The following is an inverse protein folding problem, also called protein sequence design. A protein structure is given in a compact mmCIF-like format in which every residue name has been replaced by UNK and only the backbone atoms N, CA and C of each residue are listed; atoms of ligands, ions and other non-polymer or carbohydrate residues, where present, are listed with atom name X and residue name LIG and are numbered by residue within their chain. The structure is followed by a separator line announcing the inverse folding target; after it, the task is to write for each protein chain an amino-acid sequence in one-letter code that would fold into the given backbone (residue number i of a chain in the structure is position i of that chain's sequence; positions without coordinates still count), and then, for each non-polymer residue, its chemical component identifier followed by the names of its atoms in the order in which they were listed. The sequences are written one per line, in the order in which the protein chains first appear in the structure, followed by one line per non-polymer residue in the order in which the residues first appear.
data_IF_960797592078
#
_entry.id   IF_960797592078
#
_cell.length_a   1.000
_cell.length_b   1.000
_cell.length_c   1.000
_cell.angle_alpha   90.00
_cell.angle_beta   90.00
_cell.angle_gamma   90.00
#
_symmetry.space_group_name_H-M   'P 1'
#
loop_
_entity.id
_entity.type
_entity.pdbx_description
1 polymer ?
#
# COMPACT_ATOMS: atom_id res chain seq x y z
N UNK A 1 22.54 68.25 -39.78
CA UNK A 1 20.81 68.39 -39.93
C UNK A 1 20.70 67.21 -40.38
N UNK A 2 19.12 66.77 -39.93
CA UNK A 2 18.65 65.24 -39.89
C UNK A 2 18.21 64.96 -41.10
N UNK A 3 18.20 63.04 -41.68
CA UNK A 3 17.50 62.74 -42.83
C UNK A 3 15.99 62.39 -42.14
N UNK A 4 15.32 62.83 -42.46
CA UNK A 4 14.06 62.21 -42.53
C UNK A 4 13.28 60.95 -43.08
N UNK A 5 12.88 60.45 -41.73
CA UNK A 5 11.99 59.31 -41.73
C UNK A 5 10.50 59.52 -41.48
N UNK A 6 9.89 59.09 -42.88
CA UNK A 6 8.23 59.65 -43.13
C UNK A 6 7.04 58.59 -42.26
N UNK A 7 5.98 59.07 -42.27
CA UNK A 7 5.06 58.61 -41.47
C UNK A 7 4.88 57.23 -41.11
N UNK A 8 4.71 57.01 -39.65
CA UNK A 8 4.70 55.39 -39.27
C UNK A 8 2.76 55.09 -39.84
N UNK A 9 3.34 54.00 -40.86
CA UNK A 9 0.82 53.38 -40.95
C UNK A 9 0.44 53.11 -39.67
N UNK A 10 -0.77 53.60 -39.46
CA UNK A 10 -1.19 53.02 -38.31
C UNK A 10 -1.46 51.51 -38.00
N UNK A 11 -1.58 51.22 -36.94
CA UNK A 11 -1.35 49.95 -35.94
C UNK A 11 -2.73 49.22 -35.93
N UNK A 12 -3.62 49.70 -36.85
CA UNK A 12 -5.07 48.44 -36.75
C UNK A 12 -5.26 47.60 -38.73
N UNK A 13 -4.38 46.78 -38.68
CA UNK A 13 -5.36 45.78 -40.19
C UNK A 13 -4.13 44.69 -40.09
N UNK A 14 -3.12 44.76 -39.89
CA UNK A 14 -2.08 43.69 -39.88
C UNK A 14 -2.07 42.43 -38.74
N UNK A 15 -2.77 43.39 -37.46
CA UNK A 15 -3.16 42.58 -36.13
C UNK A 15 -3.75 41.95 -36.03
N UNK A 16 -4.62 40.94 -36.65
CA UNK A 16 -6.12 39.87 -35.97
C UNK A 16 -5.32 38.69 -37.26
N UNK A 17 -5.52 39.43 -38.63
CA UNK A 17 -5.30 38.23 -39.80
C UNK A 17 -4.16 37.51 -39.86
N UNK A 18 -3.12 38.11 -39.31
CA UNK A 18 -1.55 37.37 -39.23
C UNK A 18 -1.96 35.94 -38.06
N UNK A 19 -2.55 36.38 -37.16
CA UNK A 19 -2.48 35.87 -35.74
C UNK A 19 -3.92 34.60 -36.17
N UNK A 20 -4.53 34.97 -37.35
CA UNK A 20 -5.96 33.80 -37.30
C UNK A 20 -5.38 33.13 -39.03
N UNK A 21 -4.46 33.61 -39.31
CA UNK A 21 -3.57 32.67 -40.22
C UNK A 21 -2.62 31.47 -39.91
N UNK A 22 -1.55 32.20 -38.70
CA UNK A 22 -1.02 31.21 -37.81
C UNK A 22 -2.00 30.43 -37.14
N UNK A 23 -2.52 30.46 -36.32
CA UNK A 23 -3.89 29.58 -35.59
C UNK A 23 -4.39 28.77 -36.96
N UNK A 24 -4.89 28.82 -38.13
CA UNK A 24 -5.71 28.42 -39.15
C UNK A 24 -4.51 27.17 -39.68
N UNK A 25 -3.41 27.43 -39.91
CA UNK A 25 -2.21 27.46 -40.60
C UNK A 25 -1.74 26.01 -39.40
N UNK A 26 -1.62 26.03 -38.02
CA UNK A 26 -1.80 25.17 -37.33
C UNK A 26 -2.34 24.12 -36.85
N UNK A 27 -3.81 24.54 -37.16
CA UNK A 27 -4.98 23.34 -37.37
C UNK A 27 -4.96 22.95 -38.40
N UNK A 28 -5.07 23.52 -39.38
CA UNK A 28 -4.75 22.75 -40.79
C UNK A 28 -3.93 21.62 -40.84
N UNK A 29 -2.47 21.85 -40.56
CA UNK A 29 -1.39 21.20 -40.32
C UNK A 29 -1.75 19.89 -39.45
N UNK A 30 -2.08 20.28 -38.28
CA UNK A 30 -2.51 19.33 -37.22
C UNK A 30 -3.38 18.21 -37.82
N UNK A 31 -4.49 18.87 -38.67
CA UNK A 31 -5.44 17.76 -39.39
C UNK A 31 -4.97 17.25 -40.33
N UNK A 32 -3.76 17.77 -40.79
CA UNK A 32 -3.31 16.88 -42.56
C UNK A 32 -2.55 15.86 -41.81
N UNK A 33 -1.72 16.09 -40.35
CA UNK A 33 -1.02 15.22 -39.80
C UNK A 33 -1.79 14.26 -39.26
N UNK A 34 -2.98 14.64 -38.27
CA UNK A 34 -3.68 13.40 -37.74
C UNK A 34 -4.43 12.33 -39.17
N UNK A 35 -4.47 12.80 -40.01
CA UNK A 35 -5.15 12.33 -41.22
C UNK A 35 -4.38 11.12 -42.11
N UNK A 36 -2.87 11.51 -41.72
CA UNK A 36 -1.63 10.83 -42.14
C UNK A 36 -0.72 9.89 -41.26
N UNK A 37 -1.22 9.87 -39.99
CA UNK A 37 -1.15 9.07 -38.88
C UNK A 37 -2.32 8.24 -38.75
N UNK A 38 -3.35 8.13 -38.76
CA UNK A 38 -4.53 7.59 -38.93
C UNK A 38 -4.49 6.55 -40.12
N UNK A 39 -4.35 6.98 -41.28
CA UNK A 39 -3.18 6.45 -42.68
C UNK A 39 -2.78 5.36 -42.55
N UNK A 40 -1.35 5.62 -41.56
CA UNK A 40 -0.12 5.08 -41.67
C UNK A 40 0.63 4.26 -40.54
N UNK A 41 -0.63 4.45 -39.18
CA UNK A 41 -0.38 3.89 -38.06
C UNK A 41 0.90 3.23 -37.23
N UNK A 42 2.10 4.16 -37.41
CA UNK A 42 3.36 4.34 -36.87
C UNK A 42 3.55 5.24 -35.86
N UNK A 43 4.11 4.34 -34.93
CA UNK A 43 4.49 5.99 -33.15
C UNK A 43 5.65 6.90 -33.96
N UNK A 44 6.49 7.18 -35.04
CA UNK A 44 7.39 7.42 -35.20
C UNK A 44 7.00 9.40 -35.41
N UNK A 45 5.72 9.60 -35.45
CA UNK A 45 4.50 10.74 -35.63
C UNK A 45 5.25 11.51 -34.28
N UNK A 46 5.15 11.35 -33.08
CA UNK A 46 5.45 11.63 -31.62
C UNK A 46 6.54 12.75 -31.52
N UNK A 47 7.46 11.78 -32.24
CA UNK A 47 8.99 13.01 -31.74
C UNK A 47 9.08 14.32 -32.87
N UNK A 48 8.01 14.05 -34.01
CA UNK A 48 7.92 15.31 -34.90
C UNK A 48 7.17 16.29 -34.29
N UNK A 49 5.89 15.50 -33.90
CA UNK A 49 5.06 16.55 -33.46
C UNK A 49 5.06 17.35 -32.04
N UNK A 50 5.60 16.82 -31.15
CA UNK A 50 6.35 17.31 -29.64
C UNK A 50 7.47 18.15 -30.18
N UNK A 51 8.45 17.81 -30.99
CA UNK A 51 9.51 18.86 -31.31
C UNK A 51 8.94 19.97 -32.02
N UNK A 52 7.85 20.37 -33.18
CA UNK A 52 7.11 21.52 -33.50
C UNK A 52 6.77 21.94 -32.91
N UNK A 53 5.84 21.71 -31.97
CA UNK A 53 5.20 22.12 -30.91
C UNK A 53 6.35 22.91 -29.79
N UNK A 54 7.25 22.26 -29.50
CA UNK A 54 7.97 22.46 -28.13
C UNK A 54 8.99 23.70 -28.94
N UNK A 55 9.47 23.54 -30.33
CA UNK A 55 10.39 24.78 -31.42
C UNK A 55 9.81 25.81 -31.60
N UNK A 56 7.85 25.77 -31.80
CA UNK A 56 7.56 26.69 -32.19
C UNK A 56 6.78 27.79 -31.26
N UNK A 57 6.73 27.09 -30.09
CA UNK A 57 5.77 27.83 -28.65
C UNK A 57 6.81 28.63 -28.57
N UNK A 58 8.11 28.85 -28.20
CA UNK A 58 9.15 29.77 -27.47
C UNK A 58 9.53 30.71 -28.45
N UNK A 59 9.41 30.63 -30.29
CA UNK A 59 9.63 31.56 -31.37
C UNK A 59 8.03 32.71 -31.28
N UNK A 60 7.37 31.88 -31.08
CA UNK A 60 5.97 32.40 -31.37
C UNK A 60 5.33 33.74 -29.79
N UNK A 61 6.42 32.64 -28.34
CA UNK A 61 6.08 33.46 -27.85
C UNK A 61 7.23 35.38 -27.40
N UNK A 62 8.56 34.78 -27.88
CA UNK A 62 9.66 35.59 -28.13
C UNK A 62 9.22 36.62 -29.31
N UNK A 63 8.61 36.36 -30.21
CA UNK A 63 7.65 37.29 -31.43
C UNK A 63 7.05 38.29 -30.85
N UNK A 64 5.96 37.89 -29.67
CA UNK A 64 4.34 39.09 -29.32
C UNK A 64 4.98 39.53 -28.44
N UNK A 65 6.01 39.10 -27.84
CA UNK A 65 6.62 39.66 -26.56
C UNK A 65 7.85 40.87 -27.13
N UNK A 66 8.21 40.87 -28.37
CA UNK A 66 8.87 42.20 -28.89
C UNK A 66 7.53 42.96 -29.58
N UNK A 67 6.55 42.41 -30.24
CA UNK A 67 5.44 43.39 -30.72
C UNK A 67 4.29 43.89 -30.48
N UNK A 68 3.74 42.77 -29.28
CA UNK A 68 2.54 43.45 -28.21
C UNK A 68 2.65 43.58 -26.93
N UNK A 69 1.97 44.45 -26.07
CA UNK A 69 1.49 44.85 -24.78
C UNK A 69 1.61 43.50 -24.12
N UNK A 70 2.41 42.93 -22.92
CA UNK A 70 2.31 41.90 -21.97
C UNK A 70 0.47 41.18 -21.87
N UNK A 71 -0.18 42.13 -22.08
CA UNK A 71 -1.73 41.77 -21.48
C UNK A 71 -2.19 41.13 -23.02
N UNK A 72 -1.53 41.37 -24.09
CA UNK A 72 -1.99 41.42 -25.47
C UNK A 72 -1.69 39.80 -25.84
N UNK A 73 -0.07 39.45 -25.29
CA UNK A 73 0.35 38.50 -25.45
C UNK A 73 -0.21 37.40 -24.65
N UNK A 74 -0.65 37.59 -23.90
CA UNK A 74 -1.27 36.96 -22.64
C UNK A 74 -2.41 36.12 -23.48
N UNK A 75 -3.11 37.19 -23.75
CA UNK A 75 -4.46 37.05 -23.95
C UNK A 75 -4.37 35.83 -25.13
N UNK A 76 -3.60 36.79 -26.10
CA UNK A 76 -3.34 35.10 -27.46
C UNK A 76 -2.85 33.81 -27.14
N UNK A 77 -1.99 33.65 -26.07
CA UNK A 77 -1.27 32.82 -25.95
C UNK A 77 -1.80 31.55 -25.01
N UNK A 78 -2.74 32.36 -24.27
CA UNK A 78 -3.94 31.09 -22.94
C UNK A 78 -4.39 30.03 -23.79
N UNK A 79 -5.04 30.95 -24.78
CA UNK A 79 -6.07 29.99 -25.45
C UNK A 79 -5.55 28.38 -26.59
N UNK A 80 -4.45 28.76 -27.00
CA UNK A 80 -3.27 28.21 -27.88
C UNK A 80 -2.73 27.42 -27.09
N UNK A 81 -2.57 27.23 -25.66
CA UNK A 81 -2.22 25.81 -24.85
C UNK A 81 -2.84 25.57 -24.31
N UNK A 82 -4.67 26.24 -24.20
CA UNK A 82 -5.88 25.49 -23.79
C UNK A 82 -6.03 24.07 -24.85
N UNK A 83 -5.76 24.76 -25.95
CA UNK A 83 -6.53 23.76 -26.99
C UNK A 83 -5.76 22.79 -27.41
N UNK A 84 -3.95 22.74 -26.98
CA UNK A 84 -3.22 21.71 -27.21
C UNK A 84 -2.92 20.63 -26.16
N UNK A 85 -3.79 21.42 -24.96
CA UNK A 85 -3.73 20.80 -23.96
C UNK A 85 -4.64 19.91 -23.88
N UNK A 86 -5.96 19.95 -24.32
CA UNK A 86 -7.05 19.59 -24.84
C UNK A 86 -7.29 18.48 -25.48
N UNK A 87 -6.67 18.98 -27.09
CA UNK A 87 -6.03 17.87 -28.00
C UNK A 87 -5.52 17.09 -27.55
N UNK A 88 -4.39 16.82 -27.05
CA UNK A 88 -3.68 15.83 -26.24
C UNK A 88 -4.37 15.05 -25.01
N UNK A 89 -5.32 15.52 -24.69
CA UNK A 89 -6.13 14.63 -23.40
C UNK A 89 -7.05 14.12 -24.16
N UNK A 90 -7.82 14.51 -25.79
CA UNK A 90 -8.83 13.86 -25.96
C UNK A 90 -8.09 12.82 -26.45
N UNK A 91 -6.99 12.68 -27.22
CA UNK A 91 -6.34 11.88 -28.29
C UNK A 91 -5.57 11.00 -27.01
N UNK A 92 -5.33 10.90 -26.04
CA UNK A 92 -4.86 10.26 -24.95
C UNK A 92 -6.44 9.40 -24.59
N UNK A 93 -6.94 9.80 -24.69
CA UNK A 93 -8.62 8.88 -24.71
C UNK A 93 -8.90 8.73 -25.46
N UNK A 94 -8.78 8.95 -27.15
CA UNK A 94 -9.24 7.91 -27.90
C UNK A 94 -8.24 6.99 -28.15
N UNK A 95 -7.10 6.90 -27.62
CA UNK A 95 -5.90 5.81 -27.96
C UNK A 95 -6.44 4.21 -27.01
N UNK A 96 -7.04 4.88 -25.98
CA UNK A 96 -7.71 4.10 -25.27
C UNK A 96 -8.55 2.73 -25.69
N UNK A 97 -9.17 2.95 -26.87
CA UNK A 97 -10.03 1.63 -27.88
C UNK A 97 -8.91 1.16 -28.86
N UNK A 98 -9.39 -0.36 -28.53
CA UNK A 98 -9.10 -1.34 -29.86
C UNK A 98 -7.57 -1.24 -29.92
N UNK A 99 -7.01 -1.96 -29.46
CA UNK A 99 -5.58 -2.49 -30.51
C UNK A 99 -5.79 -3.63 -30.15
N UNK A 100 -6.75 -4.71 -30.85
CA UNK A 100 -7.17 -5.95 -31.13
C UNK A 100 -5.47 -6.73 -31.35
N UNK A 101 -5.02 -7.20 -30.12
CA UNK A 101 -3.58 -8.04 -30.66
C UNK A 101 -4.16 -9.38 -31.55
N UNK A 102 -3.47 -10.00 -32.60
CA UNK A 102 -4.17 -11.37 -33.16
C UNK A 102 -3.65 -12.38 -32.01
N UNK A 103 -4.40 -13.15 -31.82
CA UNK A 103 -4.84 -14.19 -30.66
C UNK A 103 -3.77 -15.64 -30.58
N UNK A 104 -2.91 -15.54 -31.16
CA UNK A 104 -2.61 -16.79 -31.87
C UNK A 104 -1.01 -17.21 -31.97
N UNK A 105 -0.70 -15.84 -31.76
CA UNK A 105 1.08 -15.69 -31.40
C UNK A 105 1.97 -15.80 -29.91
N UNK A 106 0.66 -15.76 -29.01
CA UNK A 106 1.31 -15.21 -27.73
C UNK A 106 1.48 -16.90 -27.31
N UNK A 107 1.62 -17.82 -27.12
CA UNK A 107 1.62 -19.18 -26.34
C UNK A 107 2.88 -20.45 -26.22
N UNK A 108 4.23 -20.06 -25.85
CA UNK A 108 4.77 -20.47 -25.61
C UNK A 108 6.33 -19.95 -25.09
N UNK A 109 6.94 -19.09 -25.65
CA UNK A 109 8.27 -18.29 -24.73
C UNK A 109 7.20 -17.44 -23.38
N UNK A 110 6.12 -17.21 -23.55
CA UNK A 110 5.75 -16.07 -22.41
C UNK A 110 5.45 -17.89 -20.67
N UNK A 111 5.46 -18.78 -21.36
CA UNK A 111 4.90 -19.79 -20.11
C UNK A 111 6.70 -20.20 -19.77
N UNK A 112 7.66 -20.20 -20.41
CA UNK A 112 8.59 -20.09 -19.58
C UNK A 112 9.35 -19.29 -18.36
N UNK A 113 9.12 -18.04 -18.42
CA UNK A 113 9.93 -16.84 -17.53
C UNK A 113 8.72 -17.29 -16.56
N UNK A 114 9.73 -16.90 -15.30
CA UNK A 114 9.40 -17.21 -14.25
C UNK A 114 8.40 -15.35 -13.82
N UNK A 115 6.87 -15.82 -12.81
CA UNK A 115 6.36 -14.90 -13.07
C UNK A 115 6.99 -14.08 -11.81
N UNK A 116 7.16 -12.77 -11.90
CA UNK A 116 7.69 -11.68 -11.39
C UNK A 116 6.46 -10.94 -10.16
N UNK A 117 6.72 -11.31 -9.40
CA UNK A 117 5.98 -10.41 -7.81
C UNK A 117 6.44 -9.86 -7.01
N UNK A 118 5.88 -8.44 -7.35
CA UNK A 118 6.33 -7.39 -5.95
C UNK A 118 5.27 -7.57 -4.87
N UNK A 119 5.76 -8.05 -3.63
CA UNK A 119 5.04 -7.25 -2.57
C UNK A 119 5.28 -6.34 -1.86
N UNK A 120 4.26 -5.40 -1.64
CA UNK A 120 4.23 -4.24 -1.28
C UNK A 120 3.77 -3.88 0.81
N UNK A 121 5.10 -4.36 1.57
CA UNK A 121 4.57 -4.40 3.09
C UNK A 121 4.51 -2.89 3.82
N UNK A 122 4.57 -2.62 4.90
CA UNK A 122 4.69 -1.29 5.68
C UNK A 122 6.16 -2.03 6.32
N UNK A 123 5.81 -3.09 7.06
CA UNK A 123 6.84 -3.30 7.75
C UNK A 123 7.62 -4.79 7.75
N UNK A 124 8.17 -5.65 7.87
CA UNK A 124 8.38 -6.80 8.59
C UNK A 124 9.11 -6.60 9.69
N UNK A 125 8.54 -6.66 10.77
CA UNK A 125 8.58 -6.32 12.49
C UNK A 125 7.71 -7.84 12.48
N UNK A 126 7.29 -7.73 14.39
CA UNK A 126 7.08 -8.48 14.99
C UNK A 126 5.26 -8.23 14.76
N UNK A 127 4.18 -8.51 13.86
CA UNK A 127 2.74 -8.73 13.88
C UNK A 127 1.95 -9.57 12.85
N UNK A 128 0.81 -9.64 13.48
CA UNK A 128 -0.23 -10.65 12.95
C UNK A 128 0.35 -10.64 11.20
N UNK A 129 0.08 -9.94 10.20
CA UNK A 129 -0.14 -9.88 9.28
C UNK A 129 1.62 -10.20 8.40
N UNK A 130 2.25 -9.40 9.29
CA UNK A 130 3.87 -9.89 8.39
C UNK A 130 4.27 -11.49 9.02
N UNK A 131 3.27 -12.10 9.71
CA UNK A 131 3.73 -13.13 10.28
C UNK A 131 3.06 -14.45 9.16
N UNK A 132 1.78 -13.61 8.55
CA UNK A 132 0.99 -14.13 7.52
C UNK A 132 1.65 -14.22 6.28
N UNK A 133 2.58 -13.31 6.00
CA UNK A 133 2.82 -12.85 4.78
C UNK A 133 4.12 -13.78 4.72
N UNK A 134 4.97 -14.17 5.51
CA UNK A 134 6.06 -15.01 5.69
C UNK A 134 5.63 -16.60 5.36
N UNK A 135 4.80 -16.90 6.46
CA UNK A 135 4.23 -18.22 6.32
C UNK A 135 3.18 -18.31 4.93
N UNK A 136 2.64 -17.00 3.99
CA UNK A 136 2.23 -17.81 2.61
C UNK A 136 3.18 -18.03 1.88
N UNK A 137 4.69 -16.93 2.09
CA UNK A 137 5.36 -16.89 0.98
C UNK A 137 6.11 -18.23 0.73
N UNK A 138 6.63 -18.79 2.62
CA UNK A 138 7.02 -20.70 2.64
C UNK A 138 6.14 -21.40 1.93
N UNK A 139 4.98 -21.52 2.18
CA UNK A 139 4.25 -22.51 1.50
C UNK A 139 3.95 -22.49 0.10
N UNK A 140 4.33 -21.34 -0.66
CA UNK A 140 4.15 -20.85 -2.03
C UNK A 140 5.19 -20.33 -2.66
N UNK A 141 6.44 -20.41 -1.77
CA UNK A 141 8.15 -20.23 -2.49
C UNK A 141 8.57 -21.27 -3.18
N UNK A 142 7.86 -22.83 -3.03
CA UNK A 142 8.17 -23.90 -3.35
C UNK A 142 8.32 -24.05 -4.55
N UNK A 143 7.78 -22.89 -5.66
CA UNK A 143 7.23 -22.60 -6.93
C UNK A 143 8.67 -22.20 -7.90
N UNK A 144 10.16 -23.44 -8.26
CA UNK A 144 10.65 -22.06 -9.26
C UNK A 144 10.30 -21.38 -10.16
N UNK A 145 9.02 -21.59 -10.49
CA UNK A 145 8.40 -20.60 -11.52
C UNK A 145 7.74 -18.98 -11.15
N UNK A 146 8.89 -18.93 -10.05
CA UNK A 146 8.07 -17.71 -9.06
C UNK A 146 9.52 -16.64 -8.90
N UNK A 147 9.24 -15.45 -8.70
CA UNK A 147 10.41 -14.74 -8.32
C UNK A 147 9.59 -13.30 -7.57
N UNK A 148 9.95 -13.78 -6.25
CA UNK A 148 9.08 -12.77 -5.14
C UNK A 148 10.14 -11.62 -5.04
N UNK A 149 9.96 -10.15 -5.30
CA UNK A 149 10.51 -9.30 -4.76
C UNK A 149 9.42 -8.40 -3.41
N UNK A 150 10.48 -7.79 -2.44
CA UNK A 150 9.44 -7.43 -1.48
C UNK A 150 9.98 -6.02 -1.11
N UNK A 151 8.79 -4.94 -1.00
CA UNK A 151 9.50 -4.15 -0.96
C UNK A 151 8.71 -3.43 1.03
N UNK A 152 9.95 -3.48 1.83
CA UNK A 152 8.90 -3.15 2.93
C UNK A 152 9.58 -1.97 3.54
N UNK A 153 8.50 -1.14 3.73
CA UNK A 153 8.35 0.25 3.78
C UNK A 153 9.21 0.70 5.31
N UNK A 154 9.30 0.17 6.11
CA UNK A 154 10.29 0.40 7.46
C UNK A 154 11.15 -0.36 7.92
N UNK A 155 11.68 -1.67 6.99
CA UNK A 155 12.27 -2.56 7.19
C UNK A 155 11.62 -3.68 8.32
N UNK A 156 12.55 -4.07 9.03
CA UNK A 156 11.78 -5.33 10.44
C UNK A 156 12.74 -6.04 10.69
N UNK A 157 12.52 -7.07 11.70
CA UNK A 157 13.54 -7.61 12.19
C UNK A 157 13.03 -9.12 11.75
N UNK A 158 12.47 -9.41 10.89
CA UNK A 158 11.90 -10.91 10.67
C UNK A 158 12.62 -10.78 8.60
N UNK A 159 13.19 -9.85 8.30
CA UNK A 159 13.78 -9.94 7.12
C UNK A 159 14.55 -11.01 6.67
N UNK A 160 15.52 -11.66 7.61
CA UNK A 160 16.53 -12.36 7.82
C UNK A 160 15.65 -13.83 7.88
N UNK A 161 14.25 -13.91 8.11
CA UNK A 161 13.40 -14.75 8.19
C UNK A 161 12.35 -15.19 6.94
N UNK A 162 13.05 -14.29 6.11
CA UNK A 162 12.19 -14.81 4.72
C UNK A 162 12.50 -16.06 3.74
N UNK A 163 11.80 -16.72 3.36
CA UNK A 163 12.84 -17.92 2.09
C UNK A 163 13.96 -16.94 1.13
N UNK A 164 14.59 -17.94 1.12
CA UNK A 164 15.89 -17.66 0.10
C UNK A 164 15.69 -17.32 -1.41
N UNK A 165 14.55 -17.76 -1.49
CA UNK A 165 13.98 -16.63 -3.09
C UNK A 165 13.40 -15.79 -3.02
N UNK A 166 13.35 -15.13 -1.84
CA UNK A 166 12.58 -13.79 -1.82
C UNK A 166 13.63 -12.93 -2.11
N UNK A 167 13.88 -11.79 -2.87
CA UNK A 167 14.17 -10.80 -2.55
C UNK A 167 14.07 -9.85 -1.57
N UNK A 168 14.98 -9.11 -1.02
CA UNK A 168 14.17 -7.45 -0.24
C UNK A 168 14.69 -5.97 -1.29
N UNK A 169 14.22 -5.19 -1.66
CA UNK A 169 14.49 -4.72 -2.63
C UNK A 169 14.07 -3.44 -1.78
N UNK A 170 15.48 -2.28 -1.75
CA UNK A 170 15.47 -0.76 -1.14
C UNK A 170 14.23 -0.28 -1.44
N UNK A 171 13.77 0.90 -0.25
CA UNK A 171 14.49 0.97 1.06
C UNK A 171 14.85 -0.18 1.60
N UNK A 172 16.05 -0.12 2.18
CA UNK A 172 16.59 -1.15 3.61
C UNK A 172 16.51 0.19 4.68
N UNK A 173 15.98 0.53 5.71
CA UNK A 173 16.37 1.51 6.44
C UNK A 173 17.32 1.46 7.31
N UNK A 174 18.87 1.46 7.54
CA UNK A 174 19.58 1.45 8.85
C UNK A 174 18.91 1.48 10.05
N UNK A 175 19.05 0.53 11.26
CA UNK A 175 17.86 -0.07 12.66
C UNK A 175 18.41 1.14 12.92
N UNK A 176 19.13 2.50 13.30
CA UNK A 176 19.44 4.07 13.66
C UNK A 176 18.48 4.61 13.62
N UNK A 177 17.91 4.55 11.62
CA UNK A 177 17.41 5.88 11.49
C UNK A 177 16.06 5.90 10.93
N UNK A 178 15.16 4.18 11.58
CA UNK A 178 13.79 4.08 11.84
C UNK A 178 12.63 5.45 12.19
N UNK A 179 13.16 5.34 13.35
CA UNK A 179 11.88 5.95 14.02
C UNK A 179 11.65 7.59 13.62
N UNK A 180 12.91 7.86 13.87
CA UNK A 180 12.55 9.44 13.63
C UNK A 180 12.07 10.02 11.81
N UNK A 181 12.59 9.28 11.01
CA UNK A 181 12.46 9.32 9.40
C UNK A 181 10.70 8.79 9.49
N UNK A 182 10.16 8.17 10.15
CA UNK A 182 9.11 7.13 9.94
C UNK A 182 7.84 8.38 10.46
N UNK A 183 8.49 8.87 11.44
CA UNK A 183 7.52 9.88 12.35
C UNK A 183 7.66 11.26 11.40
N UNK A 184 8.82 11.57 10.53
CA UNK A 184 8.82 12.91 10.30
C UNK A 184 8.28 12.25 8.56
N UNK A 185 7.71 10.98 7.74
CA UNK A 185 7.30 10.67 7.06
C UNK A 185 6.03 11.01 6.70
N UNK A 186 5.62 10.28 7.78
CA UNK A 186 4.02 9.73 8.40
C UNK A 186 3.74 11.47 8.69
N UNK A 187 4.54 12.12 9.05
CA UNK A 187 3.73 13.96 9.74
C UNK A 187 3.38 14.58 7.77
N UNK A 188 4.74 14.53 7.60
CA UNK A 188 4.94 15.04 6.02
C UNK A 188 3.90 14.81 5.44
N UNK A 189 3.94 13.31 5.09
CA UNK A 189 2.40 12.61 4.28
C UNK A 189 1.26 12.90 4.27
N UNK A 190 0.85 13.10 6.39
CA UNK A 190 -0.38 13.44 6.60
C UNK A 190 -0.99 14.84 6.65
N UNK A 191 0.28 15.61 6.37
CA UNK A 191 0.69 17.29 5.91
C UNK A 191 0.17 17.60 4.28
N UNK A 192 0.18 16.88 3.37
CA UNK A 192 0.07 16.77 2.13
C UNK A 192 1.68 17.34 1.44
N UNK A 193 2.59 17.01 2.06
CA UNK A 193 3.94 17.11 1.96
C UNK A 193 4.54 15.73 1.27
N UNK A 194 3.98 14.90 0.89
CA UNK A 194 4.17 13.41 0.20
C UNK A 194 5.36 13.69 -0.94
N UNK A 195 5.45 14.65 -0.98
CA UNK A 195 6.97 14.35 -2.14
C UNK A 195 8.09 14.28 -1.75
N UNK A 196 8.64 14.30 -0.75
CA UNK A 196 9.71 13.71 -0.15
C UNK A 196 9.71 12.13 0.03
N UNK A 197 8.72 11.76 0.34
CA UNK A 197 8.28 10.04 0.71
C UNK A 197 8.46 9.76 -1.13
N UNK A 198 7.59 10.39 -2.27
CA UNK A 198 7.40 10.51 -3.18
C UNK A 198 8.90 10.49 -4.00
N UNK A 199 9.64 10.99 -3.83
CA UNK A 199 11.15 11.85 -4.25
C UNK A 199 12.32 10.44 -3.43
N UNK A 200 11.72 9.48 -2.63
CA UNK A 200 12.81 8.28 -2.15
C UNK A 200 12.24 7.07 -2.48
N UNK A 201 10.78 6.84 -2.43
CA UNK A 201 10.43 6.07 -3.02
C UNK A 201 10.50 5.90 -4.67
N UNK A 202 11.03 7.44 -5.40
CA UNK A 202 11.62 8.21 -6.38
C UNK A 202 12.80 6.54 -7.25
N UNK A 203 13.97 6.92 -5.65
CA UNK A 203 15.30 6.57 -6.16
C UNK A 203 14.88 5.49 -5.46
N UNK A 204 13.95 4.21 -4.89
CA UNK A 204 13.90 3.07 -4.46
C UNK A 204 14.43 1.91 -5.69
N UNK A 205 15.36 1.50 -5.73
CA UNK A 205 16.30 0.74 -7.06
C UNK A 205 15.03 -0.50 -7.60
N UNK A 206 13.83 -0.20 -6.94
CA UNK A 206 12.33 -1.04 -7.76
C UNK A 206 13.11 -0.30 -9.40
N UNK A 207 13.97 -0.67 -10.23
CA UNK A 207 14.61 -0.74 -11.48
C UNK A 207 13.36 -0.96 -12.38
N UNK A 208 13.22 -0.23 -13.43
CA UNK A 208 11.81 -0.77 -14.43
C UNK A 208 12.01 -2.18 -14.91
N UNK A 209 11.23 -3.08 -13.78
CA UNK A 209 11.26 -4.39 -13.79
C UNK A 209 10.03 -4.71 -13.94
N UNK A 210 9.46 -5.06 -15.13
CA UNK A 210 8.12 -5.48 -15.41
C UNK A 210 7.97 -6.54 -14.13
N UNK A 211 6.65 -5.90 -13.47
CA UNK A 211 6.27 -7.20 -12.70
C UNK A 211 5.19 -7.78 -13.28
N UNK A 212 4.80 -8.52 -13.46
CA UNK A 212 3.45 -9.40 -13.42
C UNK A 212 2.39 -9.34 -12.66
N UNK A 213 2.32 -9.09 -11.31
CA UNK A 213 1.67 -9.24 -10.05
C UNK A 213 2.66 -8.05 -9.57
N UNK A 214 1.51 -7.48 -8.71
CA UNK A 214 1.40 -6.68 -7.39
C UNK A 214 0.74 -6.27 -6.63
N UNK A 215 0.94 -6.83 -5.43
CA UNK A 215 0.43 -7.09 -4.06
C UNK A 215 1.04 -5.93 -3.11
N UNK A 216 0.13 -5.24 -2.70
CA UNK A 216 -0.60 -4.20 -1.41
C UNK A 216 -0.56 -5.54 -0.21
N UNK A 217 0.20 -5.35 0.50
CA UNK A 217 -0.06 -6.18 1.88
C UNK A 217 -0.51 -5.29 3.05
N UNK A 218 -1.32 -5.28 3.38
CA UNK A 218 -2.21 -4.36 4.16
C UNK A 218 -2.51 -2.85 3.34
N UNK A 219 -3.93 -2.33 4.25
CA UNK A 219 -4.08 -0.47 4.22
C UNK A 219 -3.08 0.65 4.45
N UNK A 220 -3.59 1.68 4.51
CA UNK A 220 -2.49 2.42 4.96
C UNK A 220 -1.50 2.67 4.13
N UNK A 221 -0.05 3.20 5.04
CA UNK A 221 1.09 3.24 4.11
C UNK A 221 1.50 2.29 3.03
N UNK A 222 1.39 0.94 3.23
CA UNK A 222 2.10 0.51 2.00
C UNK A 222 0.73 0.59 0.81
N UNK A 223 -0.51 0.88 0.88
CA UNK A 223 -1.50 1.16 -0.40
C UNK A 223 -0.72 2.62 -0.47
N UNK A 224 -0.34 3.96 0.08
CA UNK A 224 -0.24 5.47 -0.42
C UNK A 224 0.94 4.76 -0.72
N UNK A 225 2.04 3.85 -0.33
CA UNK A 225 3.57 3.64 -1.30
C UNK A 225 3.44 2.67 -2.88
N UNK A 226 1.91 2.19 -3.02
CA UNK A 226 1.85 1.49 -4.26
C UNK A 226 1.01 2.34 -5.20
N UNK A 227 0.46 3.36 -4.94
CA UNK A 227 -0.47 4.11 -5.48
C UNK A 227 0.79 5.09 -6.30
N UNK A 228 1.98 5.90 -5.49
CA UNK A 228 2.81 6.43 -5.43
C UNK A 228 3.81 5.38 -6.57
N UNK A 229 4.33 4.40 -6.08
CA UNK A 229 5.33 3.75 -7.15
C UNK A 229 4.42 3.02 -8.88
N UNK A 230 2.99 3.24 -8.28
CA UNK A 230 2.01 3.07 -9.80
C UNK A 230 2.40 3.21 -11.05
N UNK A 231 3.21 4.57 -11.32
CA UNK A 231 3.46 5.10 -12.50
C UNK A 231 4.81 4.02 -13.19
N UNK A 232 5.81 3.79 -12.42
CA UNK A 232 7.19 2.90 -12.25
C UNK A 232 6.78 1.13 -12.40
N UNK A 233 5.47 0.77 -12.02
CA UNK A 233 5.60 -0.65 -11.82
C UNK A 233 4.58 -1.42 -12.47
N UNK A 234 3.48 -0.42 -12.79
CA UNK A 234 2.10 -0.85 -14.02
C UNK A 234 3.22 -0.75 -15.07
N UNK A 235 2.96 -2.00 -16.16
CA UNK A 235 2.62 -1.86 -17.54
C UNK A 235 1.47 -2.14 -17.81
N UNK A 236 0.64 -0.98 -18.41
CA UNK A 236 -1.07 -1.28 -18.78
C UNK A 236 -1.13 -2.47 -19.64
N UNK A 237 -2.72 -3.37 -19.01
CA UNK A 237 -2.92 -4.69 -20.01
C UNK A 237 -2.02 -5.69 -19.57
N UNK A 238 -0.40 -6.08 -18.51
CA UNK A 238 0.04 -6.17 -18.73
C UNK A 238 -0.15 -6.83 -16.70
N UNK A 239 0.25 -5.65 -16.00
CA UNK A 239 0.59 -5.98 -14.83
C UNK A 239 -0.90 -5.98 -13.72
N UNK A 240 -0.75 -7.20 -13.20
CA UNK A 240 -1.85 -6.96 -12.63
C UNK A 240 -1.74 -6.45 -10.96
N UNK A 241 -2.69 -6.09 -10.27
CA UNK A 241 -2.67 -5.33 -9.15
C UNK A 241 -3.70 -5.84 -7.87
N UNK A 242 -3.15 -6.26 -7.03
CA UNK A 242 -4.11 -6.41 -5.95
C UNK A 242 -3.95 -6.00 -4.28
N UNK A 243 -4.94 -5.90 -3.60
CA UNK A 243 -3.60 -5.04 -2.13
C UNK A 243 -4.89 -5.90 -1.20
N UNK A 244 -4.08 -6.60 -0.22
CA UNK A 244 -4.77 -7.97 0.82
C UNK A 244 -5.03 -6.84 2.14
N UNK A 245 -6.24 -7.19 2.56
CA UNK A 245 -7.20 -5.93 3.73
C UNK A 245 -7.45 -7.01 5.17
N UNK A 246 -6.30 -6.41 6.13
CA UNK A 246 -6.26 -7.23 7.02
C UNK A 246 -6.93 -6.66 8.37
N UNK A 247 -7.09 -5.30 8.48
CA UNK A 247 -7.62 -4.76 9.25
C UNK A 247 -9.67 -4.45 9.17
N UNK A 248 -10.65 -4.94 10.27
CA UNK A 248 -11.65 -4.48 9.98
C UNK A 248 -12.09 -2.36 9.66
N UNK A 249 -12.46 -2.33 8.90
CA UNK A 249 -12.77 -0.90 8.43
C UNK A 249 -13.65 -0.81 9.07
N UNK A 250 -15.26 -1.08 9.74
CA UNK A 250 -15.79 -0.65 10.67
C UNK A 250 -15.29 -0.20 12.18
N UNK A 251 -14.05 -0.84 12.43
CA UNK A 251 -13.16 -0.13 13.63
C UNK A 251 -11.88 0.11 13.46
N UNK A 252 -11.61 0.89 12.21
CA UNK A 252 -10.20 1.54 11.71
C UNK A 252 -10.02 2.71 12.93
N UNK A 253 -9.70 2.11 14.27
CA UNK A 253 -9.48 3.66 15.55
C UNK A 253 -8.70 4.36 14.82
N UNK A 254 -8.44 5.55 15.56
CA UNK A 254 -7.92 6.68 15.03
C UNK A 254 -6.42 6.85 14.68
N UNK A 255 -5.49 5.66 14.72
CA UNK A 255 -4.27 5.14 14.47
C UNK A 255 -3.69 4.96 13.55
N UNK A 256 -4.80 4.01 12.59
CA UNK A 256 -4.73 3.95 11.09
C UNK A 256 -5.28 5.12 10.47
N UNK A 257 -6.16 6.22 10.93
CA UNK A 257 -7.09 7.14 10.44
C UNK A 257 -6.54 8.29 9.66
N UNK A 258 -5.09 8.85 10.11
CA UNK A 258 -4.50 9.98 9.63
C UNK A 258 -4.49 9.89 8.00
N UNK A 259 -4.59 8.70 7.21
CA UNK A 259 -4.57 9.14 5.89
C UNK A 259 -6.40 8.92 5.25
N UNK A 260 -7.70 8.31 6.21
CA UNK A 260 -8.78 7.91 5.87
C UNK A 260 -9.54 9.47 5.96
N UNK A 261 -9.12 9.82 7.62
CA UNK A 261 -9.88 11.46 7.45
C UNK A 261 -9.58 12.87 6.71
N UNK A 262 -8.24 12.85 6.38
CA UNK A 262 -8.45 14.47 6.31
C UNK A 262 -7.97 14.17 4.51
N UNK A 263 -8.38 14.33 3.59
CA UNK A 263 -8.27 13.87 2.29
C UNK A 263 -7.53 14.49 1.46
N UNK A 264 -6.11 13.75 2.09
CA UNK A 264 -4.83 14.44 1.40
C UNK A 264 -4.22 13.28 0.68
N UNK A 265 -4.37 11.82 0.88
CA UNK A 265 -4.23 10.64 0.12
C UNK A 265 -5.47 9.89 0.05
N UNK A 266 -6.31 9.57 -1.50
CA UNK A 266 -7.31 8.93 -1.69
C UNK A 266 -7.14 7.54 -1.78
N UNK A 267 -7.07 6.74 -0.96
CA UNK A 267 -6.70 5.27 -0.08
C UNK A 267 -7.84 4.79 -1.04
N UNK A 268 -9.13 5.75 -0.52
CA UNK A 268 -10.50 5.27 -1.41
C UNK A 268 -10.19 4.83 -3.05
N UNK A 269 -9.78 5.97 -3.49
CA UNK A 269 -9.41 6.00 -5.41
C UNK A 269 -8.33 4.82 -5.28
N UNK A 270 -7.49 4.80 -4.69
CA UNK A 270 -6.49 3.82 -4.81
C UNK A 270 -7.07 2.83 -5.45
N UNK A 271 -8.24 1.66 -3.92
CA UNK A 271 -9.19 1.16 -4.18
C UNK A 271 -9.72 0.29 -5.55
N UNK A 272 -9.74 1.32 -5.94
CA UNK A 272 -10.78 0.91 -7.57
C UNK A 272 -9.76 0.54 -8.76
N UNK A 273 -8.63 1.75 -8.48
CA UNK A 273 -7.46 1.22 -9.39
C UNK A 273 -7.05 -0.47 -9.60
N UNK A 274 -6.76 -1.31 -8.33
CA UNK A 274 -7.02 -3.05 -8.06
C UNK A 274 -7.50 -3.36 -8.98
N UNK A 275 -7.11 -4.42 -9.73
CA UNK A 275 -7.53 -5.75 -10.43
C UNK A 275 -9.02 -6.54 -9.40
N UNK A 276 -8.16 -6.43 -8.04
CA UNK A 276 -9.20 -7.20 -7.05
C UNK A 276 -8.43 -6.95 -5.59
N UNK A 277 -9.56 -6.72 -4.73
CA UNK A 277 -8.84 -7.12 -3.51
C UNK A 277 -8.98 -8.40 -2.76
N UNK A 278 -8.35 -8.21 -1.44
CA UNK A 278 -8.22 -9.86 -0.63
C UNK A 278 -8.36 -8.89 0.57
N UNK A 279 -9.49 -9.72 1.08
CA UNK A 279 -10.59 -9.54 2.27
C UNK A 279 -10.01 -11.12 3.29
N UNK A 280 -9.08 -10.92 4.37
CA UNK A 280 -8.89 -12.23 5.48
C UNK A 280 -9.95 -12.62 6.59
N UNK A 281 -11.12 -12.01 6.20
CA UNK A 281 -12.39 -12.84 6.93
C UNK A 281 -13.62 -11.97 6.30
N UNK A 282 -15.05 -12.29 6.33
CA UNK A 282 -15.87 -12.21 5.89
C UNK A 282 -16.11 -10.79 6.28
N UNK A 283 -16.35 -10.61 7.86
CA UNK A 283 -16.40 -9.26 8.30
C UNK A 283 -16.02 -8.20 7.27
N UNK A 284 -14.37 -8.01 7.44
CA UNK A 284 -13.22 -7.53 6.64
C UNK A 284 -13.88 -7.11 5.08
N UNK A 285 -14.29 -8.13 4.58
CA UNK A 285 -14.70 -8.29 3.45
C UNK A 285 -16.12 -7.02 3.89
N UNK A 286 -17.09 -7.50 4.08
CA UNK A 286 -18.37 -6.61 4.70
C UNK A 286 -18.21 -4.98 4.59
N UNK A 287 -17.25 -4.59 6.12
CA UNK A 287 -16.95 -3.71 6.56
C UNK A 287 -16.54 -3.07 5.36
N UNK A 288 -15.27 -3.26 4.83
CA UNK A 288 -14.47 -2.71 3.30
C UNK A 288 -15.50 -2.27 2.01
N UNK A 289 -16.58 -2.97 1.85
CA UNK A 289 -17.70 -2.79 1.05
C UNK A 289 -18.85 -1.77 1.19
N UNK A 290 -18.86 -1.97 2.67
CA UNK A 290 -18.99 -0.63 2.86
C UNK A 290 -18.40 0.42 2.51
N UNK A 291 -17.06 0.52 2.92
CA UNK A 291 -16.72 1.68 2.69
C UNK A 291 -16.61 2.29 1.14
N UNK A 292 -16.29 1.21 0.30
CA UNK A 292 -16.16 0.88 -1.28
C UNK A 292 -17.31 1.23 -1.68
N UNK A 293 -19.00 1.16 -1.30
CA UNK A 293 -20.15 1.18 -1.68
C UNK A 293 -20.50 0.21 -3.11
N UNK A 294 -20.89 0.72 -3.81
CA UNK A 294 -21.52 -0.27 -4.99
C UNK A 294 -20.38 -0.21 -5.81
N UNK A 295 -19.71 0.47 -6.30
CA UNK A 295 -18.59 0.51 -6.96
C UNK A 295 -17.34 0.10 -6.75
N UNK A 296 -17.33 -1.02 -5.55
CA UNK A 296 -16.26 -1.78 -5.23
C UNK A 296 -15.49 -2.95 -6.31
N UNK A 297 -13.93 -2.88 -6.27
CA UNK A 297 -13.49 -4.21 -7.30
C UNK A 297 -14.22 -5.62 -6.54
N UNK A 298 -13.72 -6.66 -7.15
CA UNK A 298 -14.05 -7.90 -6.72
C UNK A 298 -13.39 -7.80 -5.48
N UNK A 299 -14.04 -8.53 -4.41
CA UNK A 299 -13.42 -8.69 -3.29
C UNK A 299 -13.37 -10.08 -3.08
N UNK A 300 -12.08 -11.08 -3.24
CA UNK A 300 -12.10 -12.58 -2.78
C UNK A 300 -11.65 -12.40 -1.66
N UNK A 301 -11.63 -14.00 -1.13
CA UNK A 301 -11.73 -14.08 0.69
C UNK A 301 -10.86 -15.32 0.72
N UNK A 302 -9.87 -14.59 1.15
CA UNK A 302 -8.45 -15.63 1.70
C UNK A 302 -8.04 -15.21 2.94
N UNK A 303 -8.30 -16.27 3.73
CA UNK A 303 -8.16 -16.09 5.24
C UNK A 303 -6.10 -16.39 5.91
N UNK A 304 -5.77 -15.63 6.82
CA UNK A 304 -4.59 -15.69 7.00
C UNK A 304 -4.35 -17.15 7.21
N UNK A 305 -2.96 -18.13 7.47
CA UNK A 305 -2.50 -19.25 7.07
C UNK A 305 -1.74 -18.87 8.02
N UNK A 306 -1.07 -20.41 8.60
CA UNK A 306 -0.50 -20.98 9.52
C UNK A 306 0.37 -21.96 9.23
N UNK A 307 1.69 -22.06 9.64
CA UNK A 307 2.23 -23.54 8.80
C UNK A 307 2.54 -24.19 9.89
N UNK A 308 1.36 -24.64 10.24
CA UNK A 308 1.07 -25.99 11.82
C UNK A 308 1.95 -26.89 11.71
N UNK A 309 2.74 -27.10 11.13
CA UNK A 309 3.87 -28.04 11.17
C UNK A 309 5.15 -27.75 11.80
N UNK A 310 5.51 -26.29 11.25
CA UNK A 310 6.65 -25.85 12.14
C UNK A 310 6.06 -25.13 13.12
N UNK A 311 4.75 -24.80 13.39
CA UNK A 311 4.25 -24.53 15.01
C UNK A 311 4.53 -25.47 15.75
N UNK A 312 3.98 -27.02 15.57
CA UNK A 312 4.56 -27.23 16.53
C UNK A 312 5.52 -28.10 16.83
N UNK A 313 6.62 -28.03 15.98
CA UNK A 313 8.47 -28.13 16.33
C UNK A 313 9.02 -27.01 17.07
N UNK A 314 8.65 -25.84 16.62
CA UNK A 314 9.12 -24.54 17.64
C UNK A 314 8.32 -24.57 19.23
N UNK A 315 6.88 -25.21 19.23
CA UNK A 315 6.88 -25.56 20.49
C UNK A 315 7.21 -26.40 21.53
N UNK A 316 8.00 -27.49 20.68
CA UNK A 316 8.23 -28.64 21.21
C UNK A 316 9.27 -28.29 21.84
N UNK A 317 10.71 -27.03 20.49
CA UNK A 317 11.94 -26.15 21.49
C UNK A 317 11.79 -25.69 22.31
N UNK A 318 10.37 -25.01 22.52
CA UNK A 318 10.45 -24.12 23.78
C UNK A 318 9.35 -24.71 25.01
N UNK A 319 9.38 -25.84 24.86
CA UNK A 319 8.39 -26.75 26.25
C UNK A 319 9.51 -26.65 26.98
N UNK A 320 10.79 -26.61 27.59
CA UNK A 320 12.15 -26.36 28.17
C UNK A 320 11.89 -25.47 29.00
N UNK A 321 11.58 -24.25 28.46
CA UNK A 321 11.44 -22.77 29.11
C UNK A 321 9.72 -22.11 29.72
N UNK A 322 9.29 -23.22 29.30
CA UNK A 322 7.97 -23.14 29.99
C UNK A 322 7.68 -23.46 31.50
N UNK A 323 7.10 -22.56 32.37
CA UNK A 323 7.50 -23.06 33.88
C UNK A 323 6.41 -24.23 34.05
N UNK A 324 6.74 -24.90 34.90
CA UNK A 324 6.17 -26.40 35.37
C UNK A 324 4.29 -26.17 35.18
N UNK A 325 4.13 -27.06 35.16
CA UNK A 325 2.13 -26.77 35.84
C UNK A 325 1.59 -26.97 37.14
N UNK A 326 1.41 -26.30 37.54
CA UNK A 326 1.26 -26.00 39.51
C UNK A 326 -0.26 -26.85 39.33
N UNK A 327 -0.10 -28.02 40.14
CA UNK A 327 -1.22 -29.34 40.55
C UNK A 327 -2.04 -28.87 40.72
N UNK A 328 -3.37 -28.60 40.45
CA UNK A 328 -5.19 -28.18 40.61
C UNK A 328 -4.82 -26.29 40.06
N UNK A 329 -4.14 -26.29 39.48
CA UNK A 329 -3.80 -24.69 39.16
C UNK A 329 -4.47 -24.49 37.40
N UNK A 330 -5.74 -23.87 36.73
CA UNK A 330 -6.04 -24.18 35.08
C UNK A 330 -5.14 -22.71 34.98
N UNK A 331 -4.23 -23.08 33.55
CA UNK A 331 -3.39 -22.21 33.03
C UNK A 331 -3.61 -21.49 31.72
N UNK A 332 -4.47 -20.16 31.52
CA UNK A 332 -4.47 -19.83 30.54
C UNK A 332 -3.12 -18.61 30.14
N UNK A 333 -3.37 -18.18 28.49
CA UNK A 333 -2.10 -17.54 28.62
C UNK A 333 -3.17 -16.33 27.52
N UNK A 334 -2.51 -15.23 26.90
CA UNK A 334 -2.88 -14.21 26.08
C UNK A 334 -1.98 -13.67 25.36
N UNK A 335 -1.92 -13.76 24.47
CA UNK A 335 -1.22 -12.88 23.43
C UNK A 335 -1.24 -12.08 22.19
N UNK A 336 -0.09 -11.07 22.43
CA UNK A 336 -0.47 -9.80 21.57
C UNK A 336 0.42 -8.53 21.87
N UNK A 337 -0.17 -7.27 21.08
CA UNK A 337 0.56 -5.84 21.52
C UNK A 337 0.01 -5.69 22.32
N UNK A 338 1.15 -5.16 23.50
CA UNK A 338 0.19 -4.61 24.74
C UNK A 338 -0.33 -3.06 24.13
N UNK A 339 -1.82 -3.06 23.57
CA UNK A 339 -2.34 -1.67 23.44
C UNK A 339 -3.64 -1.90 22.98
N UNK A 340 -4.35 -0.35 23.07
CA UNK A 340 -5.78 -0.37 23.36
C UNK A 340 -6.39 -1.33 22.82
N UNK A 341 -6.04 -1.47 21.17
CA UNK A 341 -6.76 -2.41 20.81
C UNK A 341 -7.32 -3.87 21.03
N UNK A 342 -6.11 -4.72 21.93
CA UNK A 342 -5.82 -5.86 22.46
C UNK A 342 -6.72 -5.86 23.84
N UNK A 343 -7.25 -4.72 24.21
CA UNK A 343 -8.25 -4.62 25.50
C UNK A 343 -7.31 -5.58 26.41
N UNK A 344 -6.37 -5.43 27.06
CA UNK A 344 -5.99 -6.61 28.20
C UNK A 344 -6.23 -6.35 29.20
N UNK A 345 -6.73 -5.27 29.70
CA UNK A 345 -7.71 -4.68 31.24
C UNK A 345 -8.72 -5.51 31.23
N UNK A 346 -9.65 -6.10 30.18
CA UNK A 346 -10.48 -7.17 30.50
C UNK A 346 -10.03 -8.59 30.89
N UNK A 347 -8.85 -8.64 31.43
CA UNK A 347 -7.92 -10.15 31.51
C UNK A 347 -8.51 -9.91 33.08
N UNK A 348 -9.04 -8.79 33.43
CA UNK A 348 -9.36 -8.39 35.20
C UNK A 348 -10.50 -9.27 35.54
N UNK A 349 -11.67 -8.68 34.52
CA UNK A 349 -13.17 -9.49 34.52
C UNK A 349 -12.82 -11.15 34.32
N UNK A 350 -12.36 -11.55 33.26
CA UNK A 350 -11.88 -12.30 32.79
C UNK A 350 -11.32 -13.26 34.37
N UNK A 351 -10.25 -13.04 34.85
CA UNK A 351 -9.55 -13.97 35.90
C UNK A 351 -10.78 -13.67 37.09
N UNK A 352 -11.79 -12.50 37.31
CA UNK A 352 -12.76 -12.32 38.77
C UNK A 352 -14.04 -13.62 38.33
N UNK A 353 -13.93 -14.00 36.86
CA UNK A 353 -15.25 -14.88 36.84
C UNK A 353 -14.82 -16.35 37.12
N UNK A 354 -13.28 -16.49 36.04
CA UNK A 354 -12.83 -18.00 36.08
C UNK A 354 -12.51 -18.21 37.68
N UNK A 355 -11.95 -17.24 38.68
CA UNK A 355 -11.32 -17.90 40.04
C UNK A 355 -13.04 -18.66 40.68
N UNK A 356 -13.90 -18.50 40.01
CA UNK A 356 -15.01 -19.01 40.80
C UNK A 356 -15.63 -20.47 40.70
N UNK A 357 -14.04 -20.95 39.51
CA UNK A 357 -14.08 -22.56 39.29
C UNK A 357 -13.11 -22.99 39.71
N UNK A 358 -12.31 -22.50 40.81
CA UNK A 358 -10.74 -22.56 41.57
C UNK A 358 -9.94 -21.89 40.75
N UNK A 359 -8.75 -22.34 41.51
CA UNK A 359 -7.30 -21.87 41.15
C UNK A 359 -6.87 -21.46 39.73
N UNK A 360 -6.27 -20.32 39.29
CA UNK A 360 -5.77 -20.08 37.56
C UNK A 360 -4.84 -19.35 38.19
N UNK A 361 -3.83 -19.36 36.79
CA UNK A 361 -2.87 -18.40 36.40
C UNK A 361 -3.23 -18.22 34.97
N UNK A 362 -2.52 -16.84 34.57
CA UNK A 362 -2.91 -16.10 33.31
C UNK A 362 -1.47 -15.86 33.02
N UNK A 363 -0.88 -15.97 31.75
CA UNK A 363 0.50 -15.33 30.99
C UNK A 363 -0.18 -14.81 29.90
N UNK A 364 0.57 -13.48 30.08
CA UNK A 364 0.55 -12.31 29.19
C UNK A 364 1.35 -12.19 28.56
N UNK A 365 1.77 -12.42 27.29
CA UNK A 365 2.92 -12.69 26.28
C UNK A 365 2.78 -11.55 25.34
N UNK A 366 4.08 -10.60 25.39
CA UNK A 366 3.74 -9.10 24.81
C UNK A 366 4.40 -7.97 25.04
N UNK A 367 4.46 -7.14 24.35
CA UNK A 367 4.86 -5.84 24.66
C UNK A 367 4.34 -4.52 24.30
N UNK A 368 4.20 -3.26 24.54
CA UNK A 368 3.49 -2.50 24.46
C UNK A 368 3.49 -1.45 24.98
N UNK A 369 2.91 -0.19 24.64
CA UNK A 369 2.92 1.11 24.73
C UNK A 369 2.30 1.13 26.57
N UNK A 370 1.09 0.33 26.57
CA UNK A 370 0.47 0.11 27.77
C UNK A 370 0.76 -0.78 28.83
N UNK A 371 2.50 -1.28 29.07
CA UNK A 371 2.47 -2.05 29.80
C UNK A 371 2.32 -1.77 30.99
N UNK A 372 2.95 -0.48 31.68
CA UNK A 372 3.28 0.06 32.90
C UNK A 372 1.65 0.24 33.60
N UNK A 373 0.29 0.77 32.23
CA UNK A 373 -0.61 0.59 32.61
C UNK A 373 -1.21 -0.27 33.11
N UNK A 374 -1.00 -1.72 32.39
CA UNK A 374 -1.60 -3.13 32.65
C UNK A 374 -1.61 -3.37 33.70
N UNK A 375 0.03 -3.28 34.10
CA UNK A 375 1.11 -3.75 35.37
C UNK A 375 0.15 -2.87 36.53
N UNK A 376 -0.40 -2.29 36.51
CA UNK A 376 -1.46 -0.85 37.73
C UNK A 376 -2.23 -1.33 37.71
N UNK A 377 -3.34 -2.02 36.48
CA UNK A 377 -4.70 -2.20 36.77
C UNK A 377 -4.75 -3.66 37.18
N UNK A 378 -3.50 -4.39 36.91
CA UNK A 378 -3.39 -6.02 37.79
C UNK A 378 -3.43 -5.62 38.75
N UNK A 379 -2.46 -4.32 39.62
CA UNK A 379 -2.13 -4.71 41.38
C UNK A 379 -2.98 -4.43 42.04
N UNK A 380 -4.07 -3.01 41.35
CA UNK A 380 -4.96 -2.70 42.07
C UNK A 380 -6.41 -3.20 42.06
N UNK A 381 -6.21 -4.54 40.95
CA UNK A 381 -7.62 -5.41 41.07
C UNK A 381 -6.78 -6.92 42.06
N UNK A 382 -5.50 -6.80 42.65
CA UNK A 382 -4.87 -7.52 43.73
C UNK A 382 -5.03 -9.02 42.66
N UNK A 383 -4.57 -8.53 41.76
CA UNK A 383 -4.52 -9.67 40.52
C UNK A 383 -3.10 -10.26 40.29
N UNK A 384 -1.41 -9.74 40.47
CA UNK A 384 -0.62 -10.07 40.37
C UNK A 384 0.42 -11.16 40.39
N UNK A 385 -0.41 -11.89 41.63
CA UNK A 385 -0.16 -13.27 41.62
C UNK A 385 -1.13 -14.30 40.67
N UNK A 386 -1.73 -13.57 40.03
CA UNK A 386 -2.69 -14.44 38.72
C UNK A 386 -2.20 -14.15 37.76
N UNK A 387 -2.05 -12.72 37.42
CA UNK A 387 -1.55 -12.28 35.82
C UNK A 387 -0.01 -12.09 35.54
N UNK A 388 0.35 -12.96 34.92
CA UNK A 388 1.66 -12.84 34.77
C UNK A 388 2.27 -12.29 33.52
N UNK A 389 2.81 -10.83 33.70
CA UNK A 389 3.17 -10.50 32.36
C UNK A 389 4.70 -11.28 32.03
N UNK A 390 4.27 -11.55 31.20
CA UNK A 390 5.66 -12.39 31.01
C UNK A 390 6.72 -11.57 29.58
N UNK A 391 6.22 -10.22 29.34
CA UNK A 391 7.28 -10.00 28.41
C UNK A 391 7.04 -10.37 26.55
N UNK A 392 7.63 -9.89 26.05
CA UNK A 392 8.14 -10.23 24.40
C UNK A 392 8.64 -11.82 24.78
N UNK A 393 8.47 -12.48 24.01
CA UNK A 393 9.18 -13.71 23.49
C UNK A 393 8.67 -14.11 22.04
N UNK A 394 10.55 -14.71 21.43
CA UNK A 394 10.55 -14.89 19.87
C UNK A 394 9.89 -16.31 19.62
N UNK A 395 9.74 -16.73 20.57
CA UNK A 395 8.73 -18.51 20.40
C UNK A 395 7.91 -18.51 21.80
N UNK A 396 6.67 -17.70 21.21
CA UNK A 396 5.38 -17.65 22.13
C UNK A 396 4.88 -19.33 22.04
N UNK A 397 5.22 -20.36 21.56
CA UNK A 397 4.43 -21.85 21.10
C UNK A 397 4.58 -22.31 21.88
N UNK A 398 5.39 -22.61 23.02
CA UNK A 398 5.99 -23.68 24.28
C UNK A 398 4.67 -22.96 25.24
N UNK A 399 4.35 -21.70 25.53
CA UNK A 399 3.85 -21.28 26.45
C UNK A 399 2.10 -21.53 26.39
N UNK A 400 1.97 -21.58 24.68
CA UNK A 400 0.46 -21.73 23.74
C UNK A 400 -0.19 -23.03 23.81
N UNK A 401 0.94 -23.90 23.88
CA UNK A 401 0.81 -25.44 23.80
C UNK A 401 0.60 -25.80 25.32
N UNK A 402 1.16 -25.31 25.93
CA UNK A 402 0.98 -25.91 27.55
C UNK A 402 -0.17 -25.11 28.20
N UNK A 403 -1.21 -24.59 27.67
CA UNK A 403 -2.03 -23.91 28.32
C UNK A 403 -3.73 -24.39 27.93
N UNK A 404 -4.05 -24.35 29.10
CA UNK A 404 -5.87 -25.03 29.39
C UNK A 404 -6.84 -24.03 27.49
N UNK A 405 -6.48 -22.56 27.71
CA UNK A 405 -7.24 -22.16 26.35
C UNK A 405 -6.28 -20.54 26.41
N UNK A 406 -6.16 -20.06 25.48
CA UNK A 406 -6.23 -18.82 24.91
C UNK A 406 -7.03 -18.11 25.25
N UNK A 407 -6.85 -16.86 26.08
CA UNK A 407 -7.79 -15.33 26.17
C UNK A 407 -7.40 -14.72 24.84
N UNK A 408 -8.74 -14.27 24.32
CA UNK A 408 -8.26 -13.56 22.90
C UNK A 408 -9.35 -11.90 23.82
N UNK A 409 -9.27 -10.92 23.88
CA UNK A 409 -9.76 -9.49 24.76
C UNK A 409 -10.14 -8.33 23.61
N UNK A 410 -9.66 -9.07 22.47
CA UNK A 410 -9.50 -7.56 21.34
C UNK A 410 -10.69 -7.19 21.24
N UNK A 411 -10.76 -6.04 20.88
CA UNK A 411 -11.98 -4.70 20.25
C UNK A 411 -12.25 -5.49 18.98
N UNK A 412 -11.09 -5.20 18.32
CA UNK A 412 -11.28 -5.36 16.50
C UNK A 412 -9.98 -6.63 16.22
N UNK A 413 -10.09 -7.58 15.27
CA UNK A 413 -9.72 -8.13 14.81
C UNK A 413 -10.13 -8.73 13.34
N UNK A 414 -8.92 -8.91 12.32
CA UNK A 414 -9.54 -8.98 10.78
C UNK A 414 -9.43 -10.55 10.87
N UNK A 415 -8.33 -11.46 10.73
CA UNK A 415 -8.19 -12.61 11.02
C UNK A 415 -7.26 -12.59 11.69
N UNK A 416 -7.18 -13.32 13.33
CA UNK A 416 -6.31 -12.92 14.29
C UNK A 416 -5.68 -14.28 14.04
N UNK A 417 -4.22 -13.88 13.82
CA UNK A 417 -3.09 -14.76 13.68
C UNK A 417 -2.82 -15.70 15.13
N UNK A 418 -2.96 -15.09 16.18
CA UNK A 418 -3.39 -15.62 17.13
C UNK A 418 -4.23 -17.09 17.55
N UNK A 419 -5.23 -16.56 16.97
CA UNK A 419 -6.18 -17.59 17.70
C UNK A 419 -6.11 -18.67 16.33
N UNK A 420 -5.21 -18.70 15.16
CA UNK A 420 -5.01 -19.51 14.01
C UNK A 420 -3.98 -20.51 14.72
N UNK A 421 -2.65 -19.94 15.75
CA UNK A 421 -1.52 -20.18 16.48
C UNK A 421 -2.59 -21.28 17.17
N UNK A 422 -2.91 -20.70 18.29
CA UNK A 422 -3.46 -21.77 19.16
C UNK A 422 -4.51 -22.99 18.68
N UNK A 423 -5.66 -22.70 17.68
CA UNK A 423 -5.85 -23.93 16.98
C UNK A 423 -4.97 -24.91 16.62
N UNK A 424 -3.96 -24.75 15.90
CA UNK A 424 -2.70 -25.03 15.40
C UNK A 424 -2.00 -25.96 15.88
N UNK A 425 -2.26 -25.53 17.81
CA UNK A 425 -1.51 -26.17 18.11
C UNK A 425 -1.78 -26.70 19.54
N UNK A 426 -3.21 -26.91 19.30
CA UNK A 426 -4.33 -27.48 19.69
C UNK A 426 -5.21 -27.40 21.11
N UNK A 427 -4.70 -25.72 21.64
CA UNK A 427 -5.01 -25.10 22.32
C UNK A 427 -6.60 -24.29 22.45
N UNK A 428 -7.24 -24.46 22.85
CA UNK A 428 -8.77 -24.00 23.05
C UNK A 428 -8.53 -22.45 23.19
N UNK A 429 -9.52 -21.84 22.75
CA UNK A 429 -9.81 -20.35 22.64
C UNK A 429 -10.87 -19.88 23.63
N UNK A 430 -11.08 -18.72 24.22
CA UNK A 430 -12.02 -18.39 24.65
C UNK A 430 -11.81 -16.73 23.75
N UNK A 431 -12.95 -16.80 23.16
CA UNK A 431 -12.98 -14.68 22.27
C UNK A 431 -13.76 -13.99 23.61
N UNK A 432 -13.67 -12.75 23.57
CA UNK A 432 -14.56 -11.69 24.08
C UNK A 432 -16.03 -11.05 23.04
N UNK A 433 -16.71 -11.65 23.45
CA UNK A 433 -17.62 -11.15 23.03
C UNK A 433 -17.72 -10.01 21.96
N UNK A 434 -18.46 -9.61 20.86
CA UNK A 434 -18.11 -8.31 20.17
C UNK A 434 -19.53 -8.38 20.52
N UNK A 435 -20.15 -7.23 20.91
CA UNK A 435 -20.82 -6.86 20.83
C UNK A 435 -21.79 -5.60 20.19
#
# INVERSE_FOLDING_TARGET
MPLWLGPKMPPMTVSLLGIALAAGLCVALTNVFASVVHATGRIRAYSLVSGTIYLCAPAVLYFAAQHYSADTAYAAIVPVYAAVTVCAILFARGTARHREVPSDEVDEASALRPRRILVIIRSLDIGGAEKALIDSLRRHTARPSQRIDILALCGGRWIDRLPENVTVVPPVWPDGERSRTLALQLWLTRHGFSQPLRRRLARASIGQKPYDIVICWLEGLAAVAHDTLWPRIDIPGHTRHYTMIHSDFAHLDDHAAPWTKDGGSNEHRYYYRNNAIIAVAPHVAASLQGFLGSRAPRIYMRPNSVDAARLRTLAAEAASSVPPRRPGVRRYVAVGRLESVKQFERLVDFAHAESRNGPLEIRLIGAGSRQRELARTYAEARLSDVITMVGALDNPYGEIAAADAMVVTSASEGDSVAVREARALGCPVILWPKN
#
